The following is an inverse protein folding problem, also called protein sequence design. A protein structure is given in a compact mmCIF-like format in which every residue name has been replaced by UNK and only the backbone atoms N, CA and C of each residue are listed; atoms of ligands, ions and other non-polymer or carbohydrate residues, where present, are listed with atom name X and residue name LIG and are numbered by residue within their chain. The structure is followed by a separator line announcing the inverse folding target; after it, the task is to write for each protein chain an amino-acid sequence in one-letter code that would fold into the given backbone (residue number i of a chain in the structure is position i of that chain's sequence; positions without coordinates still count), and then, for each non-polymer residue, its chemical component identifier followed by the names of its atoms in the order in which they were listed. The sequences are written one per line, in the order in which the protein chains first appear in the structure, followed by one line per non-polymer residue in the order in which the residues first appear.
data_IF_478455443021
#
_entry.id   IF_478455443021
#
_cell.length_a   1.000
_cell.length_b   1.000
_cell.length_c   1.000
_cell.angle_alpha   90.00
_cell.angle_beta   90.00
_cell.angle_gamma   90.00
#
_symmetry.space_group_name_H-M   'P 1'
#
loop_
_entity.id
_entity.type
_entity.pdbx_description
1 polymer ?
#
# COMPACT_ATOMS: atom_id res chain seq x y z
N UNK A 1 3.31 -3.57 -14.64
CA UNK A 1 2.88 -5.10 -14.37
C UNK A 1 1.80 -5.56 -13.46
N UNK A 2 1.11 -6.20 -14.08
CA UNK A 2 -0.50 -6.52 -13.03
C UNK A 2 -0.39 -7.48 -12.46
N UNK A 3 -1.92 -8.11 -12.19
CA UNK A 3 -2.38 -9.12 -11.73
C UNK A 3 -1.84 -10.28 -10.57
N UNK A 4 -0.62 -10.04 -10.07
CA UNK A 4 0.06 -11.05 -9.16
C UNK A 4 0.06 -10.24 -7.85
N UNK A 5 0.66 -10.96 -6.79
CA UNK A 5 1.10 -10.66 -5.51
C UNK A 5 2.47 -9.55 -5.39
N UNK A 6 2.11 -8.92 -4.52
CA UNK A 6 3.44 -8.20 -4.39
C UNK A 6 4.58 -8.32 -4.15
N UNK A 7 5.03 -9.92 -3.41
CA UNK A 7 6.08 -10.47 -3.11
C UNK A 7 6.81 -11.31 -4.18
N UNK A 8 6.16 -11.15 -5.40
CA UNK A 8 6.50 -11.88 -6.64
C UNK A 8 6.81 -10.51 -7.64
N UNK A 9 5.93 -9.46 -7.56
CA UNK A 9 5.93 -8.40 -8.34
C UNK A 9 7.41 -7.68 -7.66
N UNK A 10 7.80 -7.62 -6.33
CA UNK A 10 8.83 -7.45 -5.76
C UNK A 10 10.52 -7.96 -6.27
N UNK A 11 10.21 -9.11 -6.49
CA UNK A 11 11.41 -9.81 -7.34
C UNK A 11 11.54 -9.68 -8.58
N UNK A 12 10.71 -9.65 -9.13
CA UNK A 12 10.45 -9.44 -11.01
C UNK A 12 11.10 -7.49 -10.87
N UNK A 13 11.00 -6.68 -9.70
CA UNK A 13 11.59 -5.29 -10.00
C UNK A 13 12.90 -5.71 -9.66
N UNK A 14 13.21 -6.11 -8.50
CA UNK A 14 14.93 -6.53 -8.09
C UNK A 14 15.82 -7.02 -9.12
N UNK A 15 15.23 -8.04 -10.14
CA UNK A 15 15.36 -8.64 -11.18
C UNK A 15 16.15 -8.07 -12.07
N UNK A 16 15.23 -7.00 -12.72
CA UNK A 16 15.06 -6.19 -13.69
C UNK A 16 15.75 -4.78 -13.30
N UNK A 17 16.47 -4.81 -12.84
CA UNK A 17 16.84 -3.19 -12.34
C UNK A 17 17.72 -3.20 -13.61
N UNK A 18 18.61 -3.91 -14.67
CA UNK A 18 19.46 -3.47 -15.44
C UNK A 18 18.02 -2.59 -17.00
N UNK A 19 17.53 -3.40 -16.64
CA UNK A 19 16.27 -2.84 -17.84
C UNK A 19 15.44 -1.51 -16.82
N UNK A 20 15.46 -1.83 -15.64
CA UNK A 20 14.57 -0.69 -15.16
C UNK A 20 14.98 0.61 -15.15
N UNK A 21 16.34 0.83 -15.01
CA UNK A 21 17.54 1.92 -15.04
C UNK A 21 16.90 2.77 -16.68
N UNK A 22 16.58 1.98 -17.90
CA UNK A 22 16.08 2.83 -18.65
C UNK A 22 14.30 3.25 -19.25
N UNK A 23 13.49 2.62 -17.70
CA UNK A 23 12.11 2.79 -17.86
C UNK A 23 11.68 4.00 -16.83
N UNK A 24 11.42 5.20 -17.69
CA UNK A 24 11.22 6.37 -16.87
C UNK A 24 9.90 6.48 -15.99
N UNK A 25 8.95 5.69 -16.16
CA UNK A 25 7.26 5.26 -15.41
C UNK A 25 7.07 3.84 -15.29
N UNK A 26 6.62 3.11 -14.36
CA UNK A 26 6.27 2.39 -13.83
C UNK A 26 4.47 2.23 -13.49
N UNK A 27 3.50 1.22 -14.21
CA UNK A 27 1.98 0.77 -13.22
C UNK A 27 2.28 0.31 -12.90
N UNK A 28 1.65 -0.29 -11.72
CA UNK A 28 2.24 -1.56 -10.89
C UNK A 28 0.37 -1.87 -10.41
N UNK A 29 -0.13 -3.03 -10.59
CA UNK A 29 -1.10 -3.46 -9.89
C UNK A 29 -0.85 -4.30 -8.86
N UNK A 30 -0.34 -4.80 -7.76
CA UNK A 30 -0.35 -5.88 -6.65
C UNK A 30 -1.40 -6.17 -6.72
N UNK A 31 -1.83 -7.23 -6.02
CA UNK A 31 -2.87 -8.32 -5.83
C UNK A 31 -3.06 -8.44 -4.45
N UNK A 32 -1.76 -9.00 -3.74
CA UNK A 32 -1.53 -8.60 -2.30
C UNK A 32 -0.32 -8.11 -2.07
N UNK A 33 -0.02 -7.85 -0.42
CA UNK A 33 1.44 -7.57 0.36
C UNK A 33 2.26 -6.12 -0.17
N UNK A 34 0.95 -5.30 -1.32
CA UNK A 34 0.97 -3.73 -1.44
C UNK A 34 2.06 -3.00 -0.66
N UNK A 35 2.39 -3.02 0.81
CA UNK A 35 3.42 -2.58 1.23
C UNK A 35 4.56 -3.04 0.98
N UNK A 36 5.03 -4.02 0.81
CA UNK A 36 6.03 -4.29 0.07
C UNK A 36 6.50 -4.29 -1.41
N UNK A 37 5.72 -3.54 -2.30
CA UNK A 37 5.68 -2.89 -2.51
C UNK A 37 6.04 -1.59 -3.29
N UNK A 38 5.32 -0.45 -2.44
CA UNK A 38 5.56 0.72 -1.68
C UNK A 38 6.74 1.11 -1.19
N UNK A 39 6.97 -0.23 -0.38
CA UNK A 39 8.48 -0.09 0.31
C UNK A 39 9.82 -0.13 -0.66
N UNK A 40 9.29 -1.05 -1.67
CA UNK A 40 10.46 -1.34 -2.81
C UNK A 40 10.51 -0.01 -3.72
N UNK A 41 9.43 0.48 -4.08
CA UNK A 41 9.99 1.75 -4.94
C UNK A 41 10.44 2.97 -4.00
N UNK A 42 10.06 3.23 -2.63
CA UNK A 42 10.54 4.38 -1.71
C UNK A 42 12.34 4.08 -1.65
N UNK A 43 12.53 2.83 -1.80
CA UNK A 43 13.93 2.24 -0.98
C UNK A 43 14.80 2.65 -2.53
N UNK A 44 14.56 2.41 -3.49
CA UNK A 44 15.09 2.02 -5.33
C UNK A 44 14.80 3.68 -5.99
N UNK A 45 14.77 4.72 -5.43
CA UNK A 45 14.55 5.98 -6.20
C UNK A 45 13.42 6.22 -6.94
N UNK A 46 12.14 5.32 -6.30
CA UNK A 46 10.82 5.70 -7.10
C UNK A 46 10.08 6.29 -6.78
N UNK A 47 9.62 7.57 -7.19
CA UNK A 47 8.16 8.34 -6.75
C UNK A 47 6.72 7.79 -7.20
N UNK A 48 6.19 7.27 -6.18
CA UNK A 48 4.86 7.40 -6.29
C UNK A 48 4.07 8.70 -6.84
N UNK A 49 3.87 8.67 -8.16
CA UNK A 49 3.44 10.08 -8.61
C UNK A 49 1.79 9.97 -8.34
N UNK A 50 0.93 9.14 -8.72
CA UNK A 50 -0.34 8.99 -8.67
C UNK A 50 -0.99 7.41 -7.97
N UNK A 51 -1.68 7.23 -7.18
CA UNK A 51 -2.47 6.18 -6.94
C UNK A 51 -3.88 6.02 -7.79
N UNK A 52 -4.80 4.94 -7.72
CA UNK A 52 -6.03 4.55 -7.80
C UNK A 52 -5.95 3.37 -7.41
N UNK A 53 -8.12 3.24 -6.85
CA UNK A 53 -8.12 1.81 -6.29
C UNK A 53 -9.91 2.03 -7.56
N UNK A 54 -9.67 0.60 -8.26
CA UNK A 54 -11.20 0.64 -8.70
C UNK A 54 -11.30 -0.90 -7.96
N UNK A 55 -13.13 -0.98 -7.93
CA UNK A 55 -13.77 -1.95 -7.90
C UNK A 55 -14.78 -2.35 -9.21
N UNK A 56 -14.41 -3.54 -9.24
CA UNK A 56 -14.81 -4.43 -9.98
C UNK A 56 -15.23 -6.05 -9.66
N UNK A 57 -16.34 -6.73 -10.01
CA UNK A 57 -16.88 -7.51 -9.66
C UNK A 57 -16.85 -7.55 -7.87
N UNK A 58 -17.30 -6.95 -6.78
CA UNK A 58 -16.93 -6.98 -6.17
C UNK A 58 -15.21 -7.12 -5.30
N UNK A 59 -14.54 -7.21 -6.01
CA UNK A 59 -13.27 -6.70 -5.70
C UNK A 59 -12.20 -5.41 -5.89
N UNK A 60 -11.29 -4.92 -5.30
CA UNK A 60 -11.13 -4.10 -5.47
C UNK A 60 -9.37 -4.32 -5.83
N UNK A 61 -9.00 -3.32 -6.63
CA UNK A 61 -7.72 -3.39 -7.35
C UNK A 61 -6.88 -2.22 -7.56
N UNK A 62 -6.08 -2.22 -6.43
CA UNK A 62 -5.22 -0.75 -6.17
C UNK A 62 -4.27 -1.07 -6.88
N UNK A 63 -4.27 0.30 -7.96
CA UNK A 63 -3.14 0.99 -8.74
C UNK A 63 -1.92 1.68 -8.22
N UNK A 64 -0.83 1.91 -8.68
CA UNK A 64 0.01 3.11 -8.61
C UNK A 64 0.97 3.45 -9.38
N UNK A 65 1.05 4.57 -10.23
CA UNK A 65 2.17 4.93 -11.09
C UNK A 65 2.94 5.52 -10.63
N UNK A 66 4.74 5.37 -10.62
CA UNK A 66 5.54 5.40 -10.16
C UNK A 66 6.72 6.12 -11.14
N UNK A 67 7.87 7.21 -11.04
CA UNK A 67 8.60 7.39 -11.97
C UNK A 67 9.92 7.31 -10.81
N UNK A 68 10.58 7.29 -11.86
CA UNK A 68 12.34 7.28 -11.28
C UNK A 68 12.96 8.59 -11.23
N UNK A 69 13.56 8.94 -10.09
CA UNK A 69 14.07 10.51 -10.03
C UNK A 69 15.37 10.62 -10.45
N UNK A 70 15.43 10.81 -10.90
CA UNK A 70 17.06 10.67 -12.04
C UNK A 70 18.25 11.21 -10.84
N UNK A 71 17.71 12.27 -9.66
CA UNK A 71 18.79 12.66 -9.08
C UNK A 71 19.42 11.85 -7.53
N UNK A 72 18.64 10.59 -7.86
CA UNK A 72 18.88 9.90 -6.46
C UNK A 72 19.90 9.43 -6.11
N UNK A 73 21.10 9.12 -6.85
CA UNK A 73 22.10 8.98 -6.63
C UNK A 73 22.85 9.91 -5.47
N UNK A 74 22.28 11.30 -5.84
CA UNK A 74 23.48 12.59 -5.08
C UNK A 74 22.60 12.76 -3.66
N UNK A 75 21.62 11.74 -3.39
CA UNK A 75 21.14 12.18 -1.88
C UNK A 75 21.58 10.43 -1.37
N UNK A 76 22.29 10.64 -0.48
CA UNK A 76 22.83 9.82 0.46
C UNK A 76 21.47 9.39 1.18
N UNK A 77 21.12 7.99 0.81
CA UNK A 77 20.13 7.58 1.08
C UNK A 77 18.92 7.52 1.75
N UNK A 78 18.68 8.91 1.28
CA UNK A 78 16.94 9.32 2.15
C UNK A 78 16.18 10.03 1.32
N UNK A 79 15.37 10.12 1.20
CA UNK A 79 14.48 10.58 0.82
C UNK A 79 13.52 11.37 1.84
N UNK A 80 14.54 12.79 1.87
CA UNK A 80 14.57 13.30 3.51
C UNK A 80 13.52 14.60 3.66
N UNK A 81 12.41 14.67 2.32
CA UNK A 81 11.23 15.44 2.72
C UNK A 81 9.75 14.72 3.32
N UNK A 82 9.59 13.96 3.43
CA UNK A 82 8.82 13.77 4.75
C UNK A 82 8.93 11.80 4.58
N UNK A 83 9.40 11.12 5.57
CA UNK A 83 9.09 9.63 6.08
C UNK A 83 7.64 9.58 5.65
N UNK A 84 7.16 8.39 4.54
CA UNK A 84 5.93 7.64 5.00
C UNK A 84 5.65 7.69 5.98
N UNK A 85 4.52 7.68 6.48
CA UNK A 85 3.96 7.30 7.65
C UNK A 85 3.46 5.65 7.29
N UNK A 86 3.59 5.12 7.87
CA UNK A 86 2.95 3.43 8.36
C UNK A 86 1.70 3.51 7.44
N UNK A 87 1.20 3.68 7.71
CA UNK A 87 -0.01 3.73 7.06
C UNK A 87 -0.57 3.81 5.75
N UNK A 88 0.70 5.24 4.86
CA UNK A 88 0.62 5.64 3.77
C UNK A 88 1.44 3.86 2.78
N UNK A 89 2.35 2.78 3.48
CA UNK A 89 2.75 1.62 2.85
C UNK A 89 1.92 0.44 2.72
N UNK A 90 0.86 0.70 3.45
CA UNK A 90 -0.37 -0.30 3.39
C UNK A 90 -1.74 0.20 2.58
N UNK A 91 -2.03 1.85 2.16
CA UNK A 91 -3.20 1.80 2.12
C UNK A 91 -3.02 3.19 0.93
N UNK A 92 -1.42 3.55 0.77
CA UNK A 92 -1.03 4.79 -0.20
C UNK A 92 -1.33 6.22 0.51
N UNK A 93 -1.45 7.20 -0.40
CA UNK A 93 -0.67 8.65 -0.05
C UNK A 93 -2.37 9.14 -0.64
N UNK A 94 -3.13 9.43 0.56
CA UNK A 94 -4.67 10.09 0.07
C UNK A 94 -4.23 11.28 -0.35
N UNK A 95 -3.37 11.87 -0.57
CA UNK A 95 -3.65 12.81 -1.46
C UNK A 95 -3.18 12.71 -3.31
N UNK A 96 -2.84 11.43 -3.13
CA UNK A 96 -2.22 11.41 -4.77
C UNK A 96 -3.92 10.23 -5.08
N UNK A 97 -4.52 9.75 -4.10
CA UNK A 97 -5.50 9.27 -4.36
C UNK A 97 -6.75 9.67 -5.43
N UNK A 98 -6.88 9.30 -6.92
CA UNK A 98 -7.89 9.90 -8.11
C UNK A 98 -9.45 9.04 -7.67
N UNK A 99 -9.36 8.45 -7.21
CA UNK A 99 -10.53 7.53 -6.32
C UNK A 99 -10.75 7.79 -4.57
N UNK A 100 -11.08 8.46 -4.37
CA UNK A 100 -10.94 8.70 -2.50
C UNK A 100 -11.98 7.82 -1.73
N UNK A 101 -13.30 8.12 -2.43
CA UNK A 101 -14.14 7.47 -2.25
C UNK A 101 -14.43 6.35 -2.43
N UNK A 102 -13.78 5.19 -3.65
CA UNK A 102 -13.70 4.22 -3.59
C UNK A 102 -12.49 3.80 -2.92
N UNK A 103 -11.47 4.54 -2.40
CA UNK A 103 -10.62 3.99 -1.72
C UNK A 103 -11.29 3.56 0.11
N UNK A 104 -12.01 4.80 0.59
CA UNK A 104 -12.54 4.85 1.94
C UNK A 104 -14.31 3.76 1.40
N UNK A 105 -14.25 3.18 0.91
CA UNK A 105 -15.24 2.28 0.64
C UNK A 105 -14.41 1.19 1.12
N UNK A 106 -13.39 0.65 0.56
CA UNK A 106 -12.13 -0.42 0.31
C UNK A 106 -11.77 -0.34 1.89
N UNK A 107 -11.95 0.42 2.71
CA UNK A 107 -11.41 0.65 4.21
C UNK A 107 -12.55 0.56 4.82
N UNK A 108 -13.34 1.15 4.81
CA UNK A 108 -15.29 0.43 5.63
C UNK A 108 -14.88 -1.32 5.20
N UNK A 109 -14.87 -1.55 4.27
CA UNK A 109 -14.96 -3.22 4.18
C UNK A 109 -14.32 -4.07 4.73
N UNK A 110 -12.78 -3.83 4.58
CA UNK A 110 -11.26 -4.15 5.77
C UNK A 110 -11.99 -3.87 6.75
N UNK A 111 -12.10 -3.11 7.64
CA UNK A 111 -12.60 -3.14 8.80
C UNK A 111 -13.77 -3.85 9.19
N UNK A 112 -14.41 -4.18 8.62
CA UNK A 112 -15.93 -4.89 9.04
C UNK A 112 -15.19 -6.41 8.94
N UNK A 113 -14.85 -6.22 7.75
CA UNK A 113 -14.06 -7.89 8.09
C UNK A 113 -13.13 -7.98 9.03
N UNK A 114 -12.37 -7.08 9.51
CA UNK A 114 -11.20 -7.64 10.41
C UNK A 114 -12.36 -7.10 12.07
N UNK A 115 -13.22 -6.74 12.23
CA UNK A 115 -14.31 -7.17 13.19
C UNK A 115 -14.49 -7.90 13.19
N UNK A 116 -15.46 -8.71 12.44
CA UNK A 116 -16.11 -10.13 12.00
C UNK A 116 -15.09 -10.95 12.62
N UNK A 117 -14.03 -10.83 12.00
CA UNK A 117 -13.03 -11.66 12.47
C UNK A 117 -12.29 -11.84 13.79
N UNK A 118 -12.33 -10.58 14.73
CA UNK A 118 -12.15 -10.10 16.09
C UNK A 118 -13.06 -10.91 16.57
N UNK A 119 -14.41 -10.79 16.50
CA UNK A 119 -15.17 -10.96 17.25
C UNK A 119 -15.15 -12.63 17.44
N UNK A 120 -15.20 -13.26 16.55
CA UNK A 120 -15.00 -14.76 16.36
C UNK A 120 -13.97 -15.32 17.48
N UNK A 121 -12.61 -14.78 17.20
CA UNK A 121 -11.55 -14.77 18.08
C UNK A 121 -11.75 -14.82 19.70
N UNK A 122 -12.46 -13.71 20.04
CA UNK A 122 -12.61 -13.40 21.29
C UNK A 122 -14.04 -14.77 21.88
N UNK A 123 -14.75 -14.89 20.92
CA UNK A 123 -15.86 -15.92 21.23
C UNK A 123 -14.91 -17.72 21.52
N UNK A 124 -13.73 -17.86 21.19
CA UNK A 124 -12.79 -18.51 20.86
C UNK A 124 -11.99 -18.89 22.00
N UNK A 125 -11.81 -17.81 22.79
CA UNK A 125 -10.95 -17.09 23.83
C UNK A 125 -9.88 -17.07 23.39
N UNK A 126 -9.34 -16.94 22.21
CA UNK A 126 -8.06 -16.24 21.34
C UNK A 126 -7.57 -14.57 21.77
N UNK A 127 -8.29 -14.07 22.67
CA UNK A 127 -7.98 -12.63 22.58
C UNK A 127 -6.15 -11.97 22.94
N UNK A 128 -5.90 -13.22 23.41
CA UNK A 128 -4.40 -13.13 23.43
C UNK A 128 -3.56 -13.30 22.62
N UNK A 129 -3.90 -13.52 21.29
CA UNK A 129 -3.29 -14.57 19.75
C UNK A 129 -2.71 -13.35 19.02
N UNK A 130 -1.21 -13.88 18.10
CA UNK A 130 -0.68 -12.86 17.76
C UNK A 130 -1.69 -12.23 16.52
N UNK A 131 -2.47 -13.47 16.04
CA UNK A 131 -3.48 -12.74 15.28
C UNK A 131 -4.24 -11.35 15.45
N UNK A 132 -4.56 -11.37 16.97
CA UNK A 132 -5.48 -10.68 17.04
C UNK A 132 -4.70 -8.89 17.43
N UNK A 133 -3.53 -9.23 17.49
CA UNK A 133 -2.35 -7.99 17.44
C UNK A 133 -2.77 -7.37 16.42
N UNK A 134 -2.50 -8.28 15.35
CA UNK A 134 -2.10 -8.12 13.81
C UNK A 134 -3.54 -7.30 13.35
N UNK A 135 -4.60 -7.69 13.78
CA UNK A 135 -6.15 -7.39 13.25
C UNK A 135 -6.10 -5.69 13.68
N UNK A 136 -5.83 -5.68 15.23
CA UNK A 136 -5.56 -4.21 15.76
C UNK A 136 -4.76 -3.30 15.41
N UNK A 137 -3.56 -3.78 15.01
CA UNK A 137 -2.58 -2.77 14.11
C UNK A 137 -3.10 -2.39 12.78
N UNK A 138 -3.68 -3.47 12.18
CA UNK A 138 -4.63 -3.07 10.82
C UNK A 138 -5.47 -2.70 11.21
N UNK A 139 -6.78 -2.61 11.96
CA UNK A 139 -7.39 -1.39 12.57
C UNK A 139 -6.98 -0.07 12.66
N UNK A 140 -6.03 0.15 13.25
CA UNK A 140 -5.11 1.21 13.69
C UNK A 140 -4.19 1.92 12.20
N UNK A 141 -4.25 1.16 11.49
CA UNK A 141 -3.68 2.09 10.14
C UNK A 141 -5.10 2.39 9.33
N UNK A 142 -6.28 1.56 9.19
CA UNK A 142 -7.10 1.86 8.54
C UNK A 142 -7.97 3.60 9.39
N UNK A 143 -7.87 3.20 10.81
CA UNK A 143 -8.24 4.70 11.02
C UNK A 143 -7.58 5.56 11.13
N UNK A 144 -6.54 5.53 10.53
CA UNK A 144 -5.25 6.77 10.73
C UNK A 144 -5.44 6.71 9.08
N UNK A 145 -5.77 6.26 8.05
CA UNK A 145 -5.95 5.98 6.70
C UNK A 145 -7.28 7.11 6.60
N UNK A 146 -8.45 6.91 7.21
CA UNK A 146 -9.75 7.05 7.19
C UNK A 146 -9.80 9.15 8.11
N UNK A 147 -8.91 8.92 8.66
CA UNK A 147 -8.86 10.58 9.43
C UNK A 147 -8.07 11.45 8.52
N UNK A 148 -6.94 11.49 7.59
CA UNK A 148 -6.32 11.25 6.62
C UNK A 148 -7.13 11.95 5.63
N UNK A 149 -8.11 11.03 5.13
CA UNK A 149 -9.20 11.24 4.06
C UNK A 149 -10.09 12.37 4.04
N UNK A 150 -10.64 12.35 5.59
CA UNK A 150 -10.97 13.20 6.09
C UNK A 150 -10.35 14.79 6.23
N UNK A 151 -9.65 15.14 6.68
CA UNK A 151 -8.87 16.11 6.62
C UNK A 151 -8.46 16.44 5.32
N UNK A 152 -8.70 15.90 4.00
CA UNK A 152 -8.08 16.73 2.40
C UNK A 152 -9.03 17.61 2.22
#
# INVERSE_FOLDING_TARGET
IAGMGGMLMKRILEGGGHCLSSVGELILQPQSEIHLVRKFLAEHGYQITDEDIVLEDGKYYPMMRAELIHDFEDRSGQCKDHPWKTFQYFYGDVEKQRSPEVLRNFLIHEQEKSSTIMERLHENGREVSDRMKELQEQMNLIRETLEALDGR
#
